data_IF_993331962848
#
_entry.id   IF_993331962848
#
_cell.length_a   1.000
_cell.length_b   1.000
_cell.length_c   1.000
_cell.angle_alpha   90.00
_cell.angle_beta   90.00
_cell.angle_gamma   90.00
#
_symmetry.space_group_name_H-M   'P 1'
#
loop_
_entity.id
_entity.type
_entity.pdbx_description
1 polymer ?
#
# COMPACT_ATOMS: atom_id res chain seq x y z
N UNK A 1 -20.01 -57.71 22.88
CA UNK A 1 -20.00 -56.10 21.73
C UNK A 1 -19.14 -55.64 22.68
N UNK A 2 -18.39 -54.59 21.60
CA UNK A 2 -17.12 -53.53 21.70
C UNK A 2 -18.07 -52.60 21.49
N UNK A 3 -17.70 -51.17 22.22
CA UNK A 3 -17.80 -49.92 22.19
C UNK A 3 -17.63 -49.26 21.10
N UNK A 4 -18.15 -48.27 20.41
CA UNK A 4 -17.56 -47.83 19.42
C UNK A 4 -16.61 -46.70 20.15
N UNK A 5 -15.52 -46.34 19.51
CA UNK A 5 -14.81 -45.33 19.89
C UNK A 5 -15.50 -44.12 19.26
N UNK A 6 -15.18 -42.98 20.29
CA UNK A 6 -15.76 -41.56 19.51
C UNK A 6 -14.80 -40.94 18.70
N UNK A 7 -14.89 -40.55 17.28
CA UNK A 7 -14.64 -39.97 16.16
C UNK A 7 -13.69 -38.90 16.90
N UNK A 8 -12.83 -39.05 17.15
CA UNK A 8 -11.39 -38.34 17.14
C UNK A 8 -11.46 -37.34 15.99
N UNK A 9 -12.09 -36.27 15.87
CA UNK A 9 -11.62 -34.44 14.80
C UNK A 9 -12.07 -34.97 13.16
N UNK A 10 -13.06 -34.79 12.84
CA UNK A 10 -13.39 -34.77 11.72
C UNK A 10 -12.53 -33.03 11.14
N UNK A 11 -11.17 -33.15 10.79
CA UNK A 11 -10.60 -31.80 10.31
C UNK A 11 -12.24 -31.41 9.50
N UNK A 12 -12.36 -29.86 8.98
CA UNK A 12 -13.09 -29.04 7.75
C UNK A 12 -12.63 -30.02 6.65
N UNK A 13 -13.81 -30.25 6.23
CA UNK A 13 -13.98 -30.75 4.67
C UNK A 13 -13.14 -29.61 3.51
N UNK A 14 -11.84 -30.01 3.43
CA UNK A 14 -11.11 -29.40 2.46
C UNK A 14 -12.50 -28.79 0.79
N UNK A 15 -12.93 -28.93 0.90
CA UNK A 15 -13.67 -28.33 -0.74
C UNK A 15 -14.55 -26.74 -0.72
N UNK A 16 -14.19 -26.32 0.29
CA UNK A 16 -15.00 -24.46 0.03
C UNK A 16 -13.84 -23.79 0.43
N UNK A 17 -12.06 -24.13 0.27
CA UNK A 17 -11.20 -22.88 -0.22
C UNK A 17 -10.90 -22.68 -1.30
N UNK A 18 -11.69 -22.59 -2.61
CA UNK A 18 -11.34 -22.30 -3.39
C UNK A 18 -10.83 -20.97 -4.34
N UNK A 19 -11.78 -20.07 -3.65
CA UNK A 19 -11.63 -18.40 -4.26
C UNK A 19 -10.88 -17.80 -3.24
N UNK A 20 -10.53 -18.22 -1.74
CA UNK A 20 -9.82 -17.54 -0.72
C UNK A 20 -9.17 -16.60 -1.17
N UNK A 21 -7.80 -17.52 -1.79
CA UNK A 21 -6.99 -16.95 -1.95
C UNK A 21 -6.56 -15.70 -3.15
N UNK A 22 -7.43 -16.17 -4.20
CA UNK A 22 -7.46 -15.27 -5.44
C UNK A 22 -8.41 -13.91 -5.22
N UNK A 23 -9.35 -13.73 -4.70
CA UNK A 23 -10.72 -13.15 -4.15
C UNK A 23 -9.93 -12.10 -3.30
N UNK A 24 -8.79 -12.51 -2.00
CA UNK A 24 -7.91 -11.66 -1.12
C UNK A 24 -6.83 -11.22 -1.83
N UNK A 25 -6.44 -11.71 -2.91
CA UNK A 25 -5.41 -11.06 -3.07
C UNK A 25 -5.46 -10.13 -4.70
N UNK A 26 -6.86 -10.71 -5.57
CA UNK A 26 -7.05 -9.04 -6.42
C UNK A 26 -7.72 -8.21 -5.35
N UNK A 27 -8.60 -8.28 -4.06
CA UNK A 27 -8.83 -7.20 -3.46
C UNK A 27 -7.97 -6.42 -2.91
N UNK A 28 -7.05 -6.83 -2.27
CA UNK A 28 -5.04 -6.48 -1.86
C UNK A 28 -4.59 -5.21 -3.07
N UNK A 29 -4.74 -5.95 -4.29
CA UNK A 29 -4.06 -5.49 -5.53
C UNK A 29 -5.33 -4.40 -6.13
N UNK A 30 -6.70 -4.38 -6.02
CA UNK A 30 -7.43 -3.62 -6.06
C UNK A 30 -7.15 -2.16 -4.98
N UNK A 31 -7.26 -2.31 -3.71
CA UNK A 31 -6.79 -1.74 -2.17
C UNK A 31 -5.86 -0.60 -2.67
N UNK A 32 -4.74 -0.89 -3.42
CA UNK A 32 -3.46 -0.53 -3.68
C UNK A 32 -3.51 0.50 -5.30
N UNK A 33 -3.82 -0.16 -5.65
CA UNK A 33 -4.68 1.15 -6.85
C UNK A 33 -5.67 2.15 -7.18
N UNK A 34 -6.75 1.78 -5.77
CA UNK A 34 -7.49 2.75 -5.60
C UNK A 34 -6.73 3.28 -4.93
N UNK A 35 -6.17 3.36 -3.65
CA UNK A 35 -5.24 4.22 -2.84
C UNK A 35 -4.60 5.41 -3.65
N UNK A 36 -3.54 4.72 -4.69
CA UNK A 36 -2.90 5.57 -5.73
C UNK A 36 -3.79 6.64 -6.65
N UNK A 37 -4.77 6.02 -7.08
CA UNK A 37 -5.83 6.79 -7.67
C UNK A 37 -6.40 8.08 -6.60
N UNK A 38 -6.96 7.71 -5.59
CA UNK A 38 -7.62 8.68 -4.66
C UNK A 38 -6.26 9.82 -4.19
N UNK A 39 -4.66 9.53 -4.48
CA UNK A 39 -3.71 10.25 -4.12
C UNK A 39 -3.27 10.93 -5.23
N UNK A 40 -3.78 10.51 -6.80
CA UNK A 40 -3.53 11.41 -7.66
C UNK A 40 -4.66 12.27 -7.83
N UNK A 41 -5.92 11.95 -7.61
CA UNK A 41 -7.08 12.83 -7.74
C UNK A 41 -6.68 13.96 -6.10
N UNK A 42 -6.61 13.75 -5.27
CA UNK A 42 -5.96 14.98 -4.56
C UNK A 42 -4.91 15.57 -4.85
N UNK A 43 -3.73 15.34 -5.33
CA UNK A 43 -2.57 15.82 -5.83
C UNK A 43 -3.21 16.98 -6.81
N UNK A 44 -3.90 16.50 -7.75
CA UNK A 44 -4.49 17.05 -8.60
C UNK A 44 -5.41 18.42 -8.28
N UNK A 45 -6.25 18.13 -7.70
CA UNK A 45 -7.19 18.93 -6.52
C UNK A 45 -6.11 20.38 -5.65
N UNK A 46 -4.62 19.71 -5.04
CA UNK A 46 -4.43 20.63 -4.30
C UNK A 46 -2.98 21.26 -5.10
N UNK A 47 -2.82 20.87 -6.68
CA UNK A 47 -1.85 21.59 -7.17
C UNK A 47 -1.92 22.04 -8.21
N UNK A 48 -3.40 22.55 -8.88
CA UNK A 48 -4.04 23.05 -10.09
C UNK A 48 -2.82 22.65 -11.32
N UNK A 49 -1.96 21.96 -11.41
CA UNK A 49 -1.09 21.35 -12.20
C UNK A 49 0.05 20.41 -12.57
N UNK A 50 0.52 19.79 -13.29
CA UNK A 50 1.47 18.98 -13.48
C UNK A 50 2.50 18.85 -12.54
N UNK A 51 2.33 17.48 -11.18
CA UNK A 51 2.81 17.04 -10.06
C UNK A 51 4.19 16.43 -10.40
N UNK A 52 4.09 16.17 -11.91
CA UNK A 52 5.75 15.81 -12.24
C UNK A 52 6.72 16.49 -12.09
N UNK A 53 6.33 18.02 -11.95
CA UNK A 53 7.38 19.12 -11.35
C UNK A 53 6.92 19.54 -10.16
N UNK A 54 6.84 19.45 -9.39
CA UNK A 54 6.35 19.59 -7.99
C UNK A 54 8.02 19.64 -7.16
N UNK A 55 7.84 20.60 -6.52
CA UNK A 55 9.47 20.85 -5.89
C UNK A 55 9.83 20.00 -4.85
N UNK A 56 9.15 19.66 -4.05
CA UNK A 56 9.68 18.15 -3.53
C UNK A 56 10.12 16.97 -4.25
N UNK A 57 9.07 17.07 -5.51
CA UNK A 57 9.69 15.73 -6.18
C UNK A 57 10.70 16.02 -6.98
N UNK A 58 10.72 17.31 -7.35
CA UNK A 58 12.31 17.24 -8.59
C UNK A 58 13.28 17.84 -7.11
N UNK A 59 13.21 17.86 -6.15
CA UNK A 59 14.34 18.08 -4.96
C UNK A 59 15.16 16.79 -4.62
N UNK A 60 13.97 15.83 -4.80
CA UNK A 60 14.35 14.17 -4.64
C UNK A 60 14.88 13.73 -5.36
N UNK A 61 15.25 14.48 -6.82
CA UNK A 61 15.38 13.76 -8.14
C UNK A 61 16.97 14.94 -8.78
N UNK A 62 17.21 15.71 -8.08
CA UNK A 62 18.31 16.29 -8.48
C UNK A 62 17.91 17.43 -9.27
N UNK A 63 16.89 17.99 -9.55
CA UNK A 63 16.44 18.77 -10.74
C UNK A 63 15.56 18.46 -12.08
N UNK A 64 15.65 16.98 -11.96
CA UNK A 64 15.13 15.95 -12.78
C UNK A 64 13.46 15.64 -13.17
N UNK A 65 12.26 16.40 -13.74
CA UNK A 65 11.22 16.33 -14.08
C UNK A 65 10.97 14.57 -13.41
N UNK A 66 10.01 13.97 -12.55
CA UNK A 66 9.73 13.17 -12.42
C UNK A 66 8.49 12.41 -13.11
N UNK A 67 8.59 11.19 -13.43
CA UNK A 67 7.09 10.84 -14.57
C UNK A 67 6.22 10.74 -13.59
N UNK A 68 5.14 11.60 -14.36
CA UNK A 68 3.46 12.16 -13.62
C UNK A 68 3.22 10.71 -12.79
N UNK A 69 3.14 9.41 -13.26
CA UNK A 69 2.57 8.30 -12.24
C UNK A 69 3.40 7.78 -11.27
N UNK A 70 4.50 8.16 -10.92
CA UNK A 70 5.79 7.66 -9.95
C UNK A 70 5.13 8.55 -8.46
N UNK A 71 4.57 10.05 -8.92
CA UNK A 71 4.25 10.83 -7.62
C UNK A 71 3.07 10.47 -6.99
N UNK A 72 1.77 10.10 -7.35
CA UNK A 72 1.17 9.58 -7.06
C UNK A 72 1.69 8.30 -6.01
N UNK A 73 2.36 7.55 -6.49
CA UNK A 73 2.64 6.24 -6.22
C UNK A 73 3.61 6.65 -4.58
N UNK A 74 4.62 7.54 -4.78
CA UNK A 74 5.43 7.61 -3.93
C UNK A 74 4.70 8.51 -2.70
N UNK A 75 3.95 9.17 -2.86
CA UNK A 75 3.17 9.69 -2.41
C UNK A 75 2.46 8.82 -0.90
N UNK A 76 1.37 8.14 -2.02
CA UNK A 76 0.67 6.71 -1.16
C UNK A 76 1.82 5.67 -0.28
N UNK A 77 2.78 5.38 -0.98
CA UNK A 77 4.47 5.20 0.09
C UNK A 77 4.31 5.99 0.97
N UNK A 78 4.35 7.20 0.96
CA UNK A 78 4.71 7.96 2.27
C UNK A 78 3.71 8.30 3.10
N UNK A 79 2.28 8.00 2.51
CA UNK A 79 1.30 7.78 3.40
C UNK A 79 0.99 6.59 4.28
N UNK A 80 1.81 5.46 3.75
CA UNK A 80 1.95 4.36 4.63
C UNK A 80 3.48 4.75 5.41
N UNK A 81 4.09 5.25 5.79
CA UNK A 81 5.44 5.79 6.37
C UNK A 81 6.36 5.04 5.93
N UNK A 82 6.47 5.06 4.46
CA UNK A 82 7.56 4.49 3.53
C UNK A 82 8.39 6.23 2.74
N UNK A 83 9.46 5.79 3.35
CA UNK A 83 9.79 6.98 2.93
C UNK A 83 10.50 6.77 1.45
N UNK A 84 10.21 8.05 0.27
CA UNK A 84 11.26 7.95 -0.70
C UNK A 84 12.39 7.96 -0.74
N UNK A 85 13.29 6.95 -0.49
CA UNK A 85 15.44 6.79 -0.89
C UNK A 85 15.82 6.78 -1.96
N UNK A 86 17.17 7.21 -1.99
CA UNK A 86 17.94 6.78 -2.81
C UNK A 86 18.19 5.56 -2.93
N UNK A 87 18.43 4.84 -3.66
CA UNK A 87 18.43 3.38 -3.20
C UNK A 87 20.04 2.92 -4.23
N UNK A 88 20.77 2.90 -4.05
CA UNK A 88 22.19 3.00 -4.31
C UNK A 88 22.50 1.40 -4.26
N UNK A 89 23.08 1.38 -5.70
CA UNK A 89 23.31 0.09 -6.30
C UNK A 89 24.55 -0.40 -6.27
N UNK A 90 25.25 0.09 -6.32
CA UNK A 90 27.18 0.70 -6.45
C UNK A 90 27.79 1.07 -5.85
N UNK A 91 28.60 1.18 -4.38
CA UNK A 91 29.38 1.75 -3.10
C UNK A 91 29.43 1.06 -1.93
N UNK A 92 30.54 1.88 -1.57
CA UNK A 92 30.35 1.34 0.19
C UNK A 92 29.61 2.30 1.30
N UNK A 93 28.72 2.77 0.37
CA UNK A 93 27.15 3.40 1.03
C UNK A 93 28.07 4.66 1.90
N UNK A 94 27.49 5.67 1.87
CA UNK A 94 26.30 6.84 2.42
C UNK A 94 25.98 7.75 2.47
N UNK A 95 25.13 7.89 1.45
CA UNK A 95 24.02 9.33 1.67
C UNK A 95 22.70 8.86 1.49
N UNK A 96 21.85 9.27 2.89
CA UNK A 96 20.57 8.87 2.60
C UNK A 96 19.80 10.57 2.87
N UNK A 97 18.97 10.49 1.39
CA UNK A 97 18.04 11.96 1.22
C UNK A 97 16.92 10.72 1.50
N UNK A 98 16.51 10.79 2.58
CA UNK A 98 15.16 10.37 3.29
C UNK A 98 13.76 11.61 2.90
N UNK A 99 13.22 11.45 1.90
CA UNK A 99 12.17 12.32 2.46
C UNK A 99 10.50 11.66 1.98
N UNK A 100 10.30 11.81 2.56
CA UNK A 100 8.48 11.66 2.53
C UNK A 100 8.03 13.07 1.97
N UNK A 101 7.48 12.61 0.68
CA UNK A 101 6.38 13.65 0.21
C UNK A 101 5.21 14.25 1.13
N UNK A 102 5.03 13.56 1.72
CA UNK A 102 3.86 14.00 2.07
C UNK A 102 4.41 14.84 3.47
N UNK A 103 5.72 14.72 4.02
CA UNK A 103 6.22 15.72 5.03
C UNK A 103 6.65 17.23 4.59
N UNK A 104 7.09 16.90 3.50
CA UNK A 104 7.78 17.93 2.21
C UNK A 104 6.71 18.52 1.61
N UNK A 105 5.37 17.99 2.13
CA UNK A 105 4.42 19.29 1.49
C UNK A 105 3.73 19.88 2.36
N UNK A 106 4.35 19.77 3.75
CA UNK A 106 3.65 20.51 5.23
C UNK A 106 4.14 21.87 4.84
N UNK A 107 2.59 22.52 5.41
CA UNK A 107 2.70 24.23 5.06
C UNK A 107 1.00 24.27 6.11
N UNK A 108 0.81 25.50 6.82
CA UNK A 108 0.00 25.58 7.83
C UNK A 108 -1.97 25.00 7.62
N UNK A 109 -2.17 24.86 6.37
CA UNK A 109 -3.28 24.07 6.21
C UNK A 109 -3.05 22.69 6.19
N UNK A 110 -3.38 21.53 7.11
CA UNK A 110 -3.17 20.19 7.60
C UNK A 110 -4.12 18.90 6.26
N UNK A 111 -4.64 19.70 5.74
CA UNK A 111 -5.19 18.25 4.86
C UNK A 111 -4.27 17.22 4.36
N UNK A 112 -3.17 17.26 3.88
CA UNK A 112 -2.16 16.19 3.71
C UNK A 112 -1.89 15.04 4.95
N UNK A 113 -2.49 15.27 6.18
CA UNK A 113 -2.17 14.57 7.47
C UNK A 113 -3.38 12.94 7.46
N UNK A 114 -4.48 13.76 6.69
CA UNK A 114 -5.39 13.10 6.61
C UNK A 114 -5.10 11.69 5.24
N UNK A 115 -3.96 12.03 4.85
CA UNK A 115 -3.37 10.51 3.17
C UNK A 115 -3.18 9.72 4.27
N UNK A 116 -2.51 9.85 5.55
CA UNK A 116 -2.33 8.82 6.40
C UNK A 116 -3.34 7.45 6.89
N UNK A 117 -4.24 8.16 6.64
CA UNK A 117 -5.56 7.41 7.09
C UNK A 117 -6.18 6.31 5.55
N UNK A 118 -5.42 6.81 4.34
CA UNK A 118 -5.71 5.94 3.42
C UNK A 118 -5.57 4.47 3.32
N UNK A 119 -4.24 4.40 3.30
CA UNK A 119 -3.76 3.13 2.85
C UNK A 119 -4.66 2.07 4.32
N UNK A 120 -4.47 2.21 5.29
CA UNK A 120 -5.88 1.39 6.26
C UNK A 120 -7.20 1.89 6.14
N UNK A 121 -7.79 2.47 5.58
CA UNK A 121 -8.78 2.37 4.82
C UNK A 121 -9.56 1.75 4.21
N UNK A 122 -7.99 1.92 2.83
CA UNK A 122 -8.55 0.65 1.68
C UNK A 122 -7.87 -0.31 2.08
N UNK A 123 -7.59 -1.12 2.83
CA UNK A 123 -7.10 -2.40 3.48
C UNK A 123 -8.31 -2.42 3.89
N UNK A 124 -9.19 -1.75 5.13
CA UNK A 124 -10.28 -1.96 6.20
C UNK A 124 -11.28 -2.49 4.73
N UNK A 125 -11.76 -1.65 3.81
CA UNK A 125 -12.56 -1.54 2.72
C UNK A 125 -12.55 -2.79 2.00
N UNK A 126 -11.39 -3.63 1.78
CA UNK A 126 -10.82 -4.22 0.87
C UNK A 126 -10.71 -5.80 1.80
N UNK A 127 -10.80 -5.89 3.03
CA UNK A 127 -11.08 -6.54 4.20
C UNK A 127 -12.62 -7.28 4.55
N UNK A 128 -13.36 -6.18 4.25
CA UNK A 128 -14.95 -6.13 4.80
C UNK A 128 -15.32 -6.70 3.27
N UNK A 129 -15.06 -6.16 2.01
CA UNK A 129 -15.54 -6.89 1.21
C UNK A 129 -15.34 -7.91 1.20
N UNK A 130 -13.90 -8.96 1.11
CA UNK A 130 -13.61 -10.16 0.75
C UNK A 130 -13.98 -10.70 2.07
N UNK A 131 -14.33 -10.58 3.39
CA UNK A 131 -15.26 -11.32 4.36
C UNK A 131 -16.71 -11.31 3.87
N UNK A 132 -17.26 -10.51 3.21
CA UNK A 132 -19.11 -10.11 3.03
C UNK A 132 -18.96 -11.43 1.74
N UNK A 133 -18.18 -11.29 0.67
CA UNK A 133 -17.87 -12.35 -0.37
C UNK A 133 -17.91 -13.83 -0.23
N UNK A 134 -17.32 -13.92 0.96
CA UNK A 134 -16.31 -15.85 1.53
C UNK A 134 -16.73 -16.36 2.73
N UNK A 135 -17.20 -15.08 3.60
CA UNK A 135 -17.50 -15.62 5.26
C UNK A 135 -18.52 -14.52 6.10
N UNK A 136 -19.32 -14.16 5.19
CA UNK A 136 -20.55 -13.79 5.93
C UNK A 136 -21.03 -14.58 6.75
N UNK A 137 -21.48 -14.17 8.18
CA UNK A 137 -22.56 -15.22 8.94
C UNK A 137 -21.64 -15.88 9.73
N UNK A 138 -20.06 -15.61 9.80
CA UNK A 138 -19.10 -16.74 9.87
C UNK A 138 -18.42 -16.16 11.40
N UNK A 139 -17.88 -16.73 12.21
CA UNK A 139 -16.73 -16.44 13.08
C UNK A 139 -16.12 -15.03 13.14
N UNK A 140 -16.19 -14.09 14.04
CA UNK A 140 -15.30 -12.71 13.47
C UNK A 140 -13.81 -13.57 13.81
N UNK A 141 -13.49 -14.36 14.22
CA UNK A 141 -11.90 -15.11 13.53
C UNK A 141 -12.36 -15.70 12.41
N UNK A 142 -12.70 -16.32 11.74
CA UNK A 142 -12.67 -16.68 10.19
C UNK A 142 -12.90 -14.87 9.49
N UNK A 143 -13.58 -14.53 9.86
CA UNK A 143 -14.13 -13.13 9.35
C UNK A 143 -12.51 -12.50 8.92
N UNK A 144 -11.56 -12.20 10.18
CA UNK A 144 -10.22 -12.02 10.45
C UNK A 144 -9.29 -12.62 9.24
N UNK A 145 -9.56 -14.07 9.11
CA UNK A 145 -8.61 -15.18 8.20
C UNK A 145 -8.84 -14.51 7.04
N UNK A 146 -10.29 -14.38 7.07
CA UNK A 146 -10.45 -14.25 5.26
C UNK A 146 -10.36 -12.34 5.23
N UNK A 147 -9.95 -12.08 5.60
CA UNK A 147 -10.05 -10.47 5.46
C UNK A 147 -8.34 -9.91 5.59
N UNK A 148 -7.69 -10.78 6.72
CA UNK A 148 -6.36 -11.16 6.35
C UNK A 148 -5.65 -11.22 4.87
N UNK A 149 -6.14 -12.41 3.79
CA UNK A 149 -5.36 -12.29 2.63
C UNK A 149 -5.61 -11.17 1.86
N UNK A 150 -6.01 -10.15 1.95
CA UNK A 150 -5.71 -8.88 1.19
C UNK A 150 -4.11 -8.32 1.16
N UNK A 151 -3.38 -8.98 2.23
CA UNK A 151 -2.30 -8.85 2.32
C UNK A 151 -1.32 -8.86 1.93
N UNK A 152 -1.71 -10.43 1.23
CA UNK A 152 -0.88 -11.14 0.22
C UNK A 152 -0.60 -10.02 -1.51
N UNK A 153 -2.20 -9.93 -1.83
CA UNK A 153 -2.23 -8.77 -2.98
C UNK A 153 -1.61 -7.50 -2.90
N UNK A 154 -1.45 -6.67 -1.59
CA UNK A 154 -1.12 -5.40 -1.69
C UNK A 154 0.27 -5.21 -1.37
N UNK A 155 0.56 -6.60 -0.49
CA UNK A 155 2.15 -6.51 -0.51
C UNK A 155 3.12 -6.69 -1.85
N UNK A 156 2.38 -7.94 -2.85
CA UNK A 156 2.85 -8.16 -3.52
C UNK A 156 3.11 -6.34 -5.23
N UNK A 157 1.63 -6.13 -4.78
CA UNK A 157 1.37 -4.99 -5.39
C UNK A 157 2.32 -3.51 -4.98
N UNK A 158 3.25 -3.40 -3.84
CA UNK A 158 4.08 -2.47 -2.93
C UNK A 158 5.26 -3.28 -3.49
N UNK A 159 5.98 -4.41 -3.77
CA UNK A 159 6.95 -5.27 -4.05
C UNK A 159 7.43 -4.64 -5.26
N UNK A 160 6.42 -4.78 -6.62
CA UNK A 160 6.09 -4.98 -7.32
C UNK A 160 6.84 -3.22 -8.11
N UNK A 161 5.90 -2.21 -6.90
CA UNK A 161 6.16 -0.92 -7.47
C UNK A 161 7.15 -0.31 -6.83
N UNK A 162 7.81 -1.10 -5.88
CA UNK A 162 8.82 0.05 -5.40
C UNK A 162 10.30 -0.65 -5.86
N UNK A 163 9.99 -1.89 -6.94
CA UNK A 163 10.66 -2.10 -8.42
C UNK A 163 10.81 -1.53 -9.65
N UNK A 164 9.32 -1.19 -9.95
CA UNK A 164 9.27 -0.19 -11.17
C UNK A 164 9.20 1.42 -10.88
N UNK A 165 8.82 1.65 -9.66
CA UNK A 165 8.97 3.52 -9.42
C UNK A 165 9.84 3.76 -9.42
N UNK A 166 10.64 3.21 -10.06
CA UNK A 166 12.47 4.42 -9.52
C UNK A 166 12.87 4.99 -10.73
N UNK A 167 13.50 6.29 -10.26
CA UNK A 167 14.33 7.15 -11.04
C UNK A 167 15.39 7.12 -11.29
N UNK A 168 16.04 6.65 -12.28
CA UNK A 168 17.67 6.87 -12.32
C UNK A 168 18.16 7.92 -11.97
N UNK A 169 19.20 8.62 -11.72
CA UNK A 169 20.03 9.93 -11.19
C UNK A 169 20.98 10.25 -12.64
N UNK A 170 21.90 9.19 -13.15
CA UNK A 170 22.51 9.20 -14.19
C UNK A 170 22.29 9.86 -15.48
N UNK A 171 21.06 9.75 -15.81
CA UNK A 171 20.54 10.09 -17.30
C UNK A 171 20.67 11.92 -17.41
N UNK A 172 21.31 12.54 -17.06
CA UNK A 172 21.68 14.00 -17.39
C UNK A 172 22.25 14.26 -19.03
N UNK A 173 21.65 14.57 -19.91
CA UNK A 173 22.22 14.79 -21.17
C UNK A 173 22.91 15.74 -20.97
N UNK A 174 24.17 15.86 -21.63
CA UNK A 174 25.12 16.88 -21.77
C UNK A 174 24.67 18.54 -22.05
N UNK A 175 23.63 18.55 -22.68
CA UNK A 175 23.01 19.68 -22.57
C UNK A 175 21.61 20.11 -22.75
N UNK A 176 21.39 19.56 -21.61
CA UNK A 176 19.78 20.15 -20.87
C UNK A 176 20.05 21.35 -20.49
N UNK A 177 18.76 22.36 -20.89
CA UNK A 177 18.47 23.59 -20.26
C UNK A 177 17.85 23.22 -18.65
N UNK A 178 18.46 23.78 -17.77
CA UNK A 178 17.84 23.96 -16.20
C UNK A 178 18.60 24.70 -15.57
N UNK A 179 18.23 24.96 -14.57
CA UNK A 179 18.56 25.81 -12.97
C UNK A 179 20.08 24.99 -12.60
N UNK A 180 20.92 25.15 -12.74
CA UNK A 180 21.81 24.64 -11.80
C UNK A 180 21.24 25.08 -10.27
N UNK A 181 21.34 23.97 -9.74
CA UNK A 181 21.30 24.05 -8.41
C UNK A 181 22.55 23.52 -7.65
N UNK A 182 23.19 25.08 -7.88
CA UNK A 182 24.28 24.88 -6.76
C UNK A 182 24.76 24.31 -5.13
N UNK A 183 24.22 23.16 -4.72
CA UNK A 183 24.63 22.71 -3.78
C UNK A 183 25.80 22.04 -3.68
N UNK A 184 27.07 21.93 -2.62
CA UNK A 184 27.65 20.83 -2.20
C UNK A 184 27.06 19.44 -2.21
N UNK A 185 26.93 18.44 -2.99
CA UNK A 185 27.33 17.29 -3.14
C UNK A 185 28.52 16.64 -2.66
N UNK A 186 29.02 15.68 -1.56
CA UNK A 186 30.24 15.42 -1.34
C UNK A 186 30.89 14.24 -2.67
N UNK A 187 29.86 14.01 -3.36
CA UNK A 187 29.30 12.67 -4.69
C UNK A 187 30.00 13.07 -5.92
N UNK A 188 31.05 12.98 -6.50
CA UNK A 188 31.44 12.47 -7.90
C UNK A 188 30.40 11.92 -8.87
N UNK A 189 29.71 13.38 -10.12
CA UNK A 189 28.63 12.75 -11.20
C UNK A 189 28.89 11.17 -11.24
N UNK A 190 29.87 10.64 -11.86
CA UNK A 190 29.97 9.16 -12.34
C UNK A 190 29.61 7.90 -11.11
N UNK A 191 29.76 8.49 -9.79
CA UNK A 191 29.32 7.39 -8.69
C UNK A 191 28.03 7.18 -8.48
N UNK A 192 27.19 8.42 -9.34
CA UNK A 192 25.65 8.26 -9.16
C UNK A 192 24.91 7.25 -10.39
N UNK A 193 25.86 6.71 -11.50
CA UNK A 193 25.75 6.24 -12.50
C UNK A 193 25.01 4.81 -11.85
N UNK A 194 24.10 4.01 -11.99
CA UNK A 194 23.20 3.04 -11.40
C UNK A 194 22.41 3.38 -10.13
N UNK A 195 22.19 4.60 -9.16
CA UNK A 195 21.77 4.81 -8.67
C UNK A 195 20.59 5.61 -8.85
N UNK A 196 19.43 4.56 -7.58
CA UNK A 196 18.05 5.24 -8.24
C UNK A 196 17.08 5.68 -7.17
N UNK A 197 16.25 6.72 -7.60
CA UNK A 197 15.28 7.23 -6.28
C UNK A 197 13.78 6.43 -6.64
N UNK A 198 13.50 5.96 -4.99
CA UNK A 198 12.24 5.26 -5.27
C UNK A 198 11.36 4.58 -3.80
N UNK A 199 10.42 3.72 -3.70
CA UNK A 199 10.10 3.24 -2.66
C UNK A 199 11.16 1.97 -1.94
N UNK A 200 11.34 1.81 -0.82
CA UNK A 200 12.55 0.87 -0.47
C UNK A 200 11.74 -0.31 -0.62
N UNK A 201 12.46 -1.78 -0.98
CA UNK A 201 11.82 -2.81 -1.16
C UNK A 201 11.01 -3.78 -0.07
N UNK A 202 11.57 -2.88 1.22
CA UNK A 202 11.29 -3.72 2.76
C UNK A 202 9.93 -2.95 2.81
N UNK A 203 9.20 -1.78 1.80
CA UNK A 203 7.69 -1.64 2.11
C UNK A 203 6.61 -2.64 1.66
N UNK A 204 7.41 -3.93 1.20
CA UNK A 204 6.42 -5.17 0.74
C UNK A 204 6.17 -5.48 2.42
N UNK A 205 7.19 -5.31 3.49
CA UNK A 205 6.67 -5.81 4.43
C UNK A 205 6.36 -5.56 5.44
N UNK A 206 5.99 -3.56 5.42
CA UNK A 206 5.20 -2.75 5.82
C UNK A 206 3.71 -3.00 5.18
N UNK A 207 3.84 -3.00 3.93
CA UNK A 207 2.10 -3.83 3.03
C UNK A 207 1.43 -4.83 3.82
N UNK A 208 2.24 -5.99 4.12
CA UNK A 208 1.68 -7.23 4.94
C UNK A 208 1.19 -6.51 5.70
N UNK A 209 2.02 -6.21 6.95
CA UNK A 209 1.92 -5.83 8.55
C UNK A 209 0.35 -5.15 7.90
N UNK A 210 0.36 -4.63 7.43
CA UNK A 210 -0.89 -3.40 7.25
C UNK A 210 -2.22 -4.30 6.80
N UNK A 211 -1.69 -4.89 5.48
CA UNK A 211 -3.09 -5.37 5.19
C UNK A 211 -3.32 -7.02 6.01
N UNK A 212 -2.36 -7.64 6.70
CA UNK A 212 -3.15 -7.90 7.71
C UNK A 212 -3.61 -7.79 9.21
N UNK A 213 -3.26 -6.75 9.84
CA UNK A 213 -4.12 -5.97 10.64
C UNK A 213 -4.96 -5.44 10.10
N UNK A 214 -5.20 -4.00 8.96
CA UNK A 214 -6.27 -3.58 8.90
C UNK A 214 -7.67 -4.83 7.82
N UNK A 215 -6.67 -5.29 6.73
CA UNK A 215 -8.12 -6.21 6.34
C UNK A 215 -8.44 -7.12 7.41
N UNK A 216 -7.43 -7.59 8.08
CA UNK A 216 -8.76 -8.69 9.29
C UNK A 216 -9.28 -7.93 10.26
N UNK A 217 -9.15 -6.76 10.53
CA UNK A 217 -9.99 -5.54 11.16
C UNK A 217 -11.14 -5.77 10.21
N UNK A 218 -11.08 -5.18 8.74
CA UNK A 218 -12.25 -5.29 8.14
C UNK A 218 -13.69 -6.36 8.26
N UNK A 219 -12.38 -7.75 8.15
CA UNK A 219 -12.98 -8.58 7.85
C UNK A 219 -13.60 -9.76 9.01
N UNK A 220 -13.37 -9.05 10.20
CA UNK A 220 -14.03 -9.84 11.50
C UNK A 220 -15.20 -8.84 11.83
N UNK A 221 -15.31 -7.11 11.41
CA UNK A 221 -16.06 -6.32 11.70
C UNK A 221 -16.77 -6.78 10.58
N UNK A 222 -17.00 -7.03 9.02
CA UNK A 222 -18.18 -7.19 8.18
C UNK A 222 -18.69 -9.21 9.04
N UNK A 223 -18.15 -9.79 9.45
CA UNK A 223 -18.34 -11.34 9.65
C UNK A 223 -19.34 -10.74 11.36
N UNK A 224 -19.36 -10.37 12.03
CA UNK A 224 -19.99 -9.61 13.27
C UNK A 224 -21.29 -8.91 12.64
N UNK A 225 -21.38 -7.98 11.90
CA UNK A 225 -22.24 -7.29 11.02
C UNK A 225 -23.36 -8.61 10.85
N UNK A 226 -22.82 -9.11 10.28
CA UNK A 226 -23.56 -10.47 9.33
C UNK A 226 -24.22 -11.27 10.20
N UNK A 227 -23.89 -11.52 11.66
CA UNK A 227 -24.30 -12.15 12.47
C UNK A 227 -25.71 -11.56 13.14
N UNK A 228 -25.23 -10.04 13.35
CA UNK A 228 -26.19 -9.63 13.86
C UNK A 228 -27.87 -9.18 13.40
N UNK A 229 -26.94 -8.89 11.95
CA UNK A 229 -28.11 -9.20 10.61
C UNK A 229 -28.94 -10.35 10.79
N UNK A 230 -28.42 -11.42 10.43
CA UNK A 230 -29.27 -12.63 10.97
C UNK A 230 -30.08 -12.93 11.84
N UNK A 231 -29.14 -12.51 13.68
CA UNK A 231 -30.28 -12.79 14.84
C UNK A 231 -31.65 -12.00 14.20
N UNK A 232 -31.68 -10.68 13.80
CA UNK A 232 -32.26 -9.71 13.52
C UNK A 232 -33.53 -10.44 13.08
N UNK A 233 -33.02 -10.99 11.37
CA UNK A 233 -33.59 -11.27 10.64
C UNK A 233 -34.87 -12.93 11.14
N UNK A 234 -33.94 -13.63 11.87
CA UNK A 234 -34.39 -14.83 12.94
C UNK A 234 -35.63 -14.52 13.92
N UNK A 235 -35.54 -13.63 14.35
CA UNK A 235 -36.57 -12.69 15.11
C UNK A 235 -37.69 -12.60 14.50
N UNK A 236 -37.16 -11.91 13.57
CA UNK A 236 -38.76 -11.13 12.77
C UNK A 236 -39.22 -12.77 11.92
N UNK A 237 -38.93 -13.50 11.70
CA UNK A 237 -39.44 -14.60 11.31
C UNK A 237 -40.47 -15.97 12.16
N UNK A 238 -40.77 -15.30 13.48
CA UNK A 238 -41.03 -15.73 14.92
C UNK A 238 -41.79 -15.10 15.15
N UNK A 239 -41.85 -14.04 14.82
CA UNK A 239 -42.93 -13.27 15.61
C UNK A 239 -44.02 -12.91 14.31
#
# INVERSE_FOLDING_TARGET
MPSPFPRLFSLPRDDEGRPLLPTGFAAGVAAFVVGTVAVAGWLALATDGPFSTLDAATEMTGGKPVPAPFVPVWTFGGAMGLPVRLVETTGPGHAVVLRNLVDGLDGPADPWYWLGALPPACLFLAGVVTARLTAWSRRPAEGFATGSSVAVGFAAAVAVTALVARVGLGDVPPNAEGFVCVGSTGFHPTDLDGDSVGLPLWGAFSGLVYGVVFGGLGGAVASLVGRLVSAVRNRSKKA
#
